data_IF_377635278777
#
_entry.id   IF_377635278777
#
_cell.length_a   1.000
_cell.length_b   1.000
_cell.length_c   1.000
_cell.angle_alpha   90.00
_cell.angle_beta   90.00
_cell.angle_gamma   90.00
#
_symmetry.space_group_name_H-M   'P 1'
#
loop_
_entity.id
_entity.type
_entity.pdbx_description
1 polymer ?
#
# COMPACT_ATOMS: atom_id res chain seq x y z
N UNK A 1 -10.26 -4.02 23.37
CA UNK A 1 -9.70 -2.60 23.39
C UNK A 1 -9.03 -2.81 22.14
N UNK A 2 -8.90 -1.39 20.87
CA UNK A 2 -8.65 -1.39 19.87
C UNK A 2 -6.93 -2.18 19.76
N UNK A 3 -6.65 -2.21 18.96
CA UNK A 3 -5.04 -2.43 18.44
C UNK A 3 -4.82 -2.74 17.12
N UNK A 4 -3.29 -2.10 16.83
CA UNK A 4 -3.07 -1.90 15.33
C UNK A 4 -1.30 -2.38 15.79
N UNK A 5 -1.36 -3.12 14.73
CA UNK A 5 0.45 -3.29 14.34
C UNK A 5 0.62 -3.12 13.09
N UNK A 6 1.58 -2.25 12.57
CA UNK A 6 2.54 -1.34 11.94
C UNK A 6 3.87 -1.98 11.71
N UNK A 7 4.44 -1.87 10.34
CA UNK A 7 5.76 -1.79 10.17
C UNK A 7 6.19 -0.83 9.34
N UNK A 8 6.92 -0.45 10.09
CA UNK A 8 7.91 1.13 9.79
C UNK A 8 9.26 0.71 9.87
N UNK A 9 9.73 0.63 8.55
CA UNK A 9 11.57 0.84 8.70
C UNK A 9 11.89 -0.95 8.92
N UNK A 10 11.05 -1.91 8.78
CA UNK A 10 11.26 -3.26 9.20
C UNK A 10 11.12 -3.37 11.27
N UNK A 11 10.94 -2.28 11.62
CA UNK A 11 10.75 -1.84 13.64
C UNK A 11 9.13 -2.60 13.51
N UNK A 12 8.70 -3.12 14.31
CA UNK A 12 7.45 -3.61 14.72
C UNK A 12 6.66 -1.89 15.64
N UNK A 13 5.51 -1.63 14.99
CA UNK A 13 4.83 -0.36 16.28
C UNK A 13 3.45 -0.41 16.18
N UNK A 14 3.34 -1.09 17.82
CA UNK A 14 1.98 -1.17 18.51
C UNK A 14 1.59 0.20 18.83
N UNK A 15 0.20 0.16 18.15
CA UNK A 15 -0.85 1.08 18.97
C UNK A 15 -2.06 0.64 19.25
N UNK A 16 -1.90 0.72 20.86
CA UNK A 16 -3.46 0.66 21.37
C UNK A 16 -4.05 1.91 22.29
N UNK A 17 -5.31 1.80 22.15
CA UNK A 17 -6.27 2.87 22.10
C UNK A 17 -5.44 4.28 22.19
N UNK A 18 -5.55 4.35 20.53
CA UNK A 18 -4.73 5.71 20.02
C UNK A 18 -3.35 6.12 20.39
N UNK A 19 -2.67 4.96 21.09
CA UNK A 19 -1.49 5.31 21.65
C UNK A 19 -0.21 4.35 21.42
N UNK A 20 1.09 4.42 21.19
CA UNK A 20 2.12 3.52 20.82
C UNK A 20 2.61 3.38 22.04
N UNK A 21 2.11 1.99 22.25
CA UNK A 21 2.96 1.10 23.66
C UNK A 21 4.54 0.41 22.96
N UNK A 22 4.09 0.65 21.95
CA UNK A 22 5.88 -0.60 21.70
C UNK A 22 6.19 -0.29 20.37
N UNK A 23 7.97 -0.13 20.15
CA UNK A 23 8.36 0.79 19.36
C UNK A 23 9.81 -0.47 18.91
N UNK A 24 9.80 -1.42 17.91
CA UNK A 24 11.00 -2.27 18.02
C UNK A 24 12.08 -1.69 17.45
N UNK A 25 13.13 -1.71 17.48
CA UNK A 25 14.48 -1.86 16.19
C UNK A 25 13.82 -1.66 14.91
N UNK A 26 14.40 -0.52 14.10
CA UNK A 26 14.42 -0.61 12.42
C UNK A 26 15.81 -1.56 11.93
N UNK A 27 15.79 -2.21 10.98
CA UNK A 27 16.51 -2.76 10.03
C UNK A 27 16.75 -2.16 8.85
N UNK A 28 16.15 -1.11 8.38
CA UNK A 28 16.20 0.10 7.68
C UNK A 28 16.60 1.48 8.07
N UNK A 29 17.92 1.68 7.99
CA UNK A 29 18.52 3.14 8.51
C UNK A 29 18.56 4.13 7.80
N UNK A 30 17.93 3.93 6.45
CA UNK A 30 18.03 5.14 5.92
C UNK A 30 16.47 4.67 4.45
N UNK A 31 15.46 5.67 4.35
CA UNK A 31 14.55 5.40 3.40
C UNK A 31 13.97 6.85 2.66
N UNK A 32 14.17 7.17 1.47
CA UNK A 32 14.11 8.44 0.80
C UNK A 32 12.46 8.99 1.45
N UNK A 33 11.35 7.90 1.18
CA UNK A 33 10.22 8.27 1.41
C UNK A 33 9.85 8.81 2.86
N UNK A 34 10.50 7.62 3.99
CA UNK A 34 10.44 7.98 5.36
C UNK A 34 11.17 9.45 5.55
N UNK A 35 12.12 9.78 5.32
CA UNK A 35 13.14 10.99 5.33
C UNK A 35 11.89 12.44 4.65
N UNK A 36 11.59 12.16 3.38
CA UNK A 36 10.61 13.26 3.56
C UNK A 36 9.39 13.39 3.92
N UNK A 37 8.61 12.08 4.44
CA UNK A 37 7.69 12.41 5.34
C UNK A 37 8.01 12.75 7.06
N UNK A 38 8.75 12.50 7.76
CA UNK A 38 9.33 12.62 8.73
C UNK A 38 10.63 13.50 9.12
N UNK A 39 11.61 14.02 8.36
CA UNK A 39 12.53 14.54 8.20
C UNK A 39 13.82 13.58 8.24
N UNK A 40 14.71 14.20 8.36
CA UNK A 40 16.86 13.62 8.01
C UNK A 40 16.58 12.85 9.24
N UNK A 41 17.29 12.34 9.12
CA UNK A 41 18.18 11.38 10.25
C UNK A 41 18.46 9.83 9.97
N UNK A 42 19.21 8.88 10.72
CA UNK A 42 19.59 7.28 10.43
C UNK A 42 17.74 7.21 11.92
N UNK A 43 17.60 6.24 10.79
CA UNK A 43 16.21 5.89 11.41
C UNK A 43 16.70 4.54 13.01
N UNK A 44 16.42 5.53 14.28
CA UNK A 44 16.17 4.97 15.28
C UNK A 44 15.38 4.60 16.05
N UNK A 45 14.72 3.70 16.96
CA UNK A 45 13.70 3.81 17.84
C UNK A 45 13.09 5.33 18.05
N UNK A 46 13.38 5.91 18.09
CA UNK A 46 13.14 7.55 18.03
C UNK A 46 12.08 7.92 17.29
N UNK A 47 13.23 7.66 15.99
CA UNK A 47 13.18 8.19 14.83
C UNK A 47 11.88 7.52 13.73
N UNK A 48 11.39 6.93 14.19
CA UNK A 48 10.38 5.66 14.53
C UNK A 48 9.16 5.51 14.80
N UNK A 49 8.98 6.27 16.26
CA UNK A 49 8.24 6.81 16.91
C UNK A 49 7.33 7.96 16.34
N UNK A 50 8.90 8.89 16.52
CA UNK A 50 8.04 10.25 15.92
C UNK A 50 7.11 10.10 14.24
N UNK A 51 8.17 9.29 13.47
CA UNK A 51 7.53 9.24 12.53
C UNK A 51 6.02 8.63 12.33
N UNK A 52 5.84 7.80 13.36
CA UNK A 52 4.01 7.39 13.64
C UNK A 52 3.64 8.30 14.42
N UNK A 53 4.47 8.96 15.44
CA UNK A 53 3.14 10.12 16.07
C UNK A 53 2.35 11.02 15.36
N UNK A 54 3.77 11.33 14.31
CA UNK A 54 3.03 12.53 13.24
C UNK A 54 2.40 12.08 12.45
N UNK A 55 2.37 10.98 11.60
CA UNK A 55 1.36 10.34 11.05
C UNK A 55 0.08 10.37 11.54
N UNK A 56 0.22 9.48 12.95
CA UNK A 56 -0.95 9.43 13.79
C UNK A 56 -1.67 10.97 14.42
N UNK A 57 -1.40 11.89 14.21
CA UNK A 57 -1.57 13.42 14.21
C UNK A 57 -1.96 14.11 13.41
N UNK A 58 -1.75 14.19 11.93
CA UNK A 58 -1.96 14.38 10.97
C UNK A 58 -2.98 13.49 9.97
N UNK A 59 -3.33 12.53 10.07
CA UNK A 59 -3.99 11.07 8.90
C UNK A 59 -4.92 10.75 10.35
N UNK A 60 -5.18 10.90 11.78
CA UNK A 60 -5.38 10.52 12.53
C UNK A 60 -5.44 8.49 12.61
N UNK A 61 -4.40 8.26 12.21
CA UNK A 61 -4.09 6.49 12.18
C UNK A 61 -4.23 6.26 13.38
N UNK A 62 -5.06 4.45 13.02
CA UNK A 62 -5.05 3.92 14.44
C UNK A 62 -5.88 4.97 15.51
N UNK A 63 -6.87 5.70 15.10
CA UNK A 63 -7.92 6.76 15.62
C UNK A 63 -9.25 6.53 15.10
N UNK A 64 -10.17 6.88 15.56
CA UNK A 64 -11.62 7.25 15.30
C UNK A 64 -11.96 8.40 14.34
N UNK A 65 -10.58 9.25 14.37
CA UNK A 65 -10.24 10.34 13.72
C UNK A 65 -9.79 10.06 12.33
N UNK A 66 -9.37 8.98 12.09
CA UNK A 66 -8.89 8.77 10.60
C UNK A 66 -9.32 9.67 9.50
N UNK A 67 -8.64 10.25 8.70
CA UNK A 67 -8.91 10.99 7.70
C UNK A 67 -8.83 10.20 6.64
N UNK A 68 -9.93 9.75 5.99
CA UNK A 68 -10.03 8.87 4.75
C UNK A 68 -10.24 9.30 3.36
N UNK A 69 -10.04 10.59 3.05
CA UNK A 69 -10.37 11.01 2.21
C UNK A 69 -9.06 11.95 1.60
N UNK A 70 -8.43 11.95 0.37
CA UNK A 70 -7.37 12.86 0.31
C UNK A 70 -7.68 13.18 -1.16
N UNK A 71 -7.04 13.99 -1.78
CA UNK A 71 -6.83 14.45 -3.46
C UNK A 71 -5.74 14.75 -3.56
N UNK A 72 -4.78 14.26 -2.75
CA UNK A 72 -3.33 15.54 -3.16
C UNK A 72 -2.23 14.14 -3.97
N UNK A 73 -1.71 14.49 -4.34
CA UNK A 73 -0.24 13.39 -4.92
C UNK A 73 0.62 13.17 -4.06
N UNK A 74 0.76 12.07 -2.94
CA UNK A 74 1.40 11.93 -2.16
C UNK A 74 3.06 11.61 -2.64
N UNK A 75 3.75 11.10 -3.22
CA UNK A 75 5.50 10.72 -3.39
C UNK A 75 5.65 10.63 -5.20
N UNK A 76 4.34 10.43 -6.03
CA UNK A 76 5.18 10.10 -7.39
C UNK A 76 3.98 8.72 -7.68
N UNK A 77 4.33 8.01 -7.25
CA UNK A 77 4.73 6.90 -7.55
C UNK A 77 4.35 5.29 -6.76
N UNK A 78 3.67 5.81 -5.66
CA UNK A 78 2.69 5.18 -4.37
C UNK A 78 1.78 4.18 -5.00
N UNK A 79 1.39 3.14 -4.11
CA UNK A 79 0.38 2.04 -4.96
C UNK A 79 -1.20 2.71 -4.99
N UNK A 80 -1.18 3.39 -3.86
CA UNK A 80 -2.79 4.26 -3.77
C UNK A 80 -2.70 4.88 -4.97
N UNK A 81 -2.04 5.89 -5.19
CA UNK A 81 -1.81 6.86 -6.37
C UNK A 81 -2.05 6.22 -7.65
N UNK A 82 -1.39 5.41 -7.85
CA UNK A 82 -1.27 3.95 -9.28
C UNK A 82 -3.34 3.76 -9.54
N UNK A 83 -3.64 2.95 -8.41
CA UNK A 83 -4.75 2.48 -7.59
C UNK A 83 -5.91 3.98 -8.51
N UNK A 84 -5.96 4.59 -7.58
CA UNK A 84 -6.72 6.12 -7.81
C UNK A 84 -6.59 7.13 -9.79
N UNK A 85 -5.13 6.75 -9.97
CA UNK A 85 -5.25 7.12 -11.41
C UNK A 85 -5.92 5.64 -12.11
N UNK A 86 -5.38 4.33 -12.04
CA UNK A 86 -6.17 4.00 -12.52
C UNK A 86 -7.81 3.55 -12.45
N UNK A 87 -8.30 4.20 -11.30
CA UNK A 87 -9.93 3.93 -11.00
C UNK A 87 -10.22 5.50 -11.74
N UNK A 88 -10.13 6.53 -11.79
CA UNK A 88 -9.76 7.61 -12.41
C UNK A 88 -9.94 7.57 -14.30
N UNK A 89 -9.31 6.79 -15.00
CA UNK A 89 -9.31 6.24 -16.23
C UNK A 89 -9.69 5.08 -16.85
N UNK A 90 -10.70 4.87 -15.80
CA UNK A 90 -11.71 3.44 -16.30
C UNK A 90 -10.87 1.98 -16.16
N UNK A 91 -9.32 2.55 -16.11
CA UNK A 91 -8.74 0.77 -16.06
C UNK A 91 -8.93 -0.38 -15.09
N UNK A 92 -9.41 -0.06 -13.83
CA UNK A 92 -10.15 -0.70 -13.29
C UNK A 92 -11.58 0.29 -12.59
N UNK A 93 -12.61 -0.65 -12.09
CA UNK A 93 -13.42 -0.23 -11.38
C UNK A 93 -13.70 -0.20 -10.26
N UNK A 94 -12.91 -1.00 -8.86
CA UNK A 94 -13.20 -0.59 -8.06
C UNK A 94 -11.66 -1.03 -7.32
N UNK A 95 -11.14 -1.00 -6.08
CA UNK A 95 -10.22 -1.66 -5.31
C UNK A 95 -10.09 -2.09 -4.52
N UNK A 96 -9.42 -3.38 -3.92
CA UNK A 96 -9.30 -3.92 -3.07
C UNK A 96 -8.12 -3.64 -1.98
N UNK A 97 -8.36 -2.62 -0.85
CA UNK A 97 -7.14 -2.26 -0.37
C UNK A 97 -7.35 -2.35 1.26
N UNK A 98 -6.25 -2.35 2.35
CA UNK A 98 -6.56 -2.38 3.81
C UNK A 98 -6.43 -1.02 4.45
N UNK A 99 -7.40 -0.94 5.31
CA UNK A 99 -7.25 0.09 6.14
C UNK A 99 -7.33 0.41 7.53
N UNK A 100 -6.80 0.76 8.48
CA UNK A 100 -6.07 0.53 9.64
C UNK A 100 -8.24 1.11 10.67
N UNK A 101 -8.51 0.14 11.14
CA UNK A 101 -9.93 0.36 11.65
C UNK A 101 -10.82 -0.22 10.98
N UNK A 102 -10.36 -1.23 9.67
CA UNK A 102 -11.18 -1.65 9.01
C UNK A 102 -10.99 -2.59 8.19
N UNK A 103 -9.99 -3.08 8.05
CA UNK A 103 -9.40 -4.28 7.57
C UNK A 103 -9.65 -3.70 5.76
N UNK A 104 -9.96 -5.50 5.44
CA UNK A 104 -10.25 -5.32 4.04
C UNK A 104 -11.44 -4.18 3.49
N UNK A 105 -10.84 -3.15 2.75
CA UNK A 105 -11.87 -2.01 2.18
C UNK A 105 -12.48 -2.59 0.71
N UNK A 106 -13.24 -2.54 0.03
CA UNK A 106 -13.48 -2.26 -1.32
C UNK A 106 -14.11 -0.66 -1.93
N UNK A 107 -13.82 0.20 -2.71
CA UNK A 107 -14.41 1.33 -2.94
C UNK A 107 -13.57 1.62 -4.37
N UNK A 108 -14.42 2.05 -5.01
CA UNK A 108 -14.12 2.77 -6.25
C UNK A 108 -13.96 4.18 -6.53
N UNK A 109 -14.01 4.58 -5.32
CA UNK A 109 -13.46 6.34 -4.87
C UNK A 109 -11.85 6.59 -4.80
N UNK A 110 -11.44 7.30 -6.07
CA UNK A 110 -9.72 7.52 -6.17
C UNK A 110 -9.44 8.38 -4.54
N UNK A 111 -10.36 9.08 -4.03
CA UNK A 111 -9.79 9.87 -2.93
C UNK A 111 -10.50 9.11 -1.86
N UNK A 112 -10.79 8.38 -1.51
CA UNK A 112 -10.99 7.60 -0.70
C UNK A 112 -9.76 6.45 -0.60
N UNK A 113 -9.14 5.53 -1.84
CA UNK A 113 -8.10 4.59 -1.81
C UNK A 113 -6.89 5.70 -1.53
N UNK A 114 -7.04 6.75 -1.74
CA UNK A 114 -6.01 7.71 -1.65
C UNK A 114 -5.96 8.51 0.00
N UNK A 115 -6.98 8.48 0.63
CA UNK A 115 -7.15 8.83 1.71
C UNK A 115 -6.21 7.64 2.33
N UNK A 116 -7.28 6.65 2.61
CA UNK A 116 -6.79 4.95 3.09
C UNK A 116 -4.86 5.18 3.17
N UNK A 117 -4.25 5.19 1.71
CA UNK A 117 -3.05 4.56 1.38
C UNK A 117 -1.93 5.39 1.48
N UNK A 118 -2.51 7.16 1.72
CA UNK A 118 -1.73 8.05 1.67
C UNK A 118 -1.37 8.09 3.34
N UNK A 119 0.01 8.78 4.15
CA UNK A 119 1.29 7.79 3.75
C UNK A 119 1.52 6.42 4.76
N UNK A 120 0.40 5.55 4.46
CA UNK A 120 0.09 4.37 5.47
C UNK A 120 1.68 3.77 5.63
N UNK A 121 2.26 3.23 6.22
CA UNK A 121 3.17 2.10 6.66
C UNK A 121 2.62 0.83 6.37
N UNK A 122 3.30 -0.30 6.16
CA UNK A 122 3.06 -1.85 6.04
C UNK A 122 1.80 -2.00 7.88
N UNK A 123 0.29 -2.23 7.26
CA UNK A 123 -0.44 -2.60 8.51
C UNK A 123 -0.21 -3.88 8.35
N UNK A 124 0.03 -5.16 9.74
CA UNK A 124 0.48 -5.96 10.11
C UNK A 124 -1.04 -6.70 11.00
N UNK A 125 -1.67 -5.86 11.69
CA UNK A 125 -2.67 -6.16 12.72
C UNK A 125 -3.66 -5.05 12.65
N UNK A 126 -4.99 -5.33 12.53
CA UNK A 126 -5.99 -4.56 12.71
C UNK A 126 -6.89 -4.13 13.79
N UNK A 127 -7.68 -3.96 14.85
CA UNK A 127 -8.83 -4.10 15.30
C UNK A 127 -10.03 -3.46 14.90
N UNK A 128 -11.08 -3.10 14.35
CA UNK A 128 -12.64 -2.74 14.29
C UNK A 128 -12.21 -1.50 14.83
N UNK A 129 -12.58 -0.43 14.41
CA UNK A 129 -13.10 1.28 14.88
C UNK A 129 -14.01 1.28 14.13
N UNK A 130 -15.26 1.06 14.98
CA UNK A 130 -16.71 1.82 14.22
C UNK A 130 -17.09 2.49 14.01
N UNK A 131 -16.40 3.78 14.28
CA UNK A 131 -16.38 5.31 13.43
C UNK A 131 -15.82 5.16 12.47
N UNK A 132 -14.97 4.67 11.88
CA UNK A 132 -14.00 4.61 10.47
C UNK A 132 -14.86 4.04 9.90
N UNK A 133 -15.30 2.65 10.66
CA UNK A 133 -16.59 1.59 9.80
C UNK A 133 -17.66 2.06 8.96
N UNK A 134 -17.93 3.04 9.71
CA UNK A 134 -19.26 3.46 9.60
C UNK A 134 -18.61 4.79 8.60
N UNK A 135 -18.21 5.45 9.07
CA UNK A 135 -17.74 6.78 8.09
C UNK A 135 -17.22 6.27 6.56
N UNK A 136 -16.59 5.36 6.01
CA UNK A 136 -16.39 4.42 5.11
C UNK A 136 -17.21 3.69 4.28
N UNK A 137 -18.51 3.46 4.94
CA UNK A 137 -19.99 2.60 4.64
C UNK A 137 -20.64 3.98 4.30
N UNK A 138 -20.82 4.99 4.99
CA UNK A 138 -21.84 6.08 4.43
C UNK A 138 -21.40 6.78 3.18
N UNK A 139 -19.53 6.57 2.62
CA UNK A 139 -19.29 6.96 1.61
C UNK A 139 -19.24 5.87 0.80
N UNK A 140 -20.10 4.89 0.50
CA UNK A 140 -20.47 3.93 -0.16
C UNK A 140 -19.00 2.81 -0.67
N UNK A 141 -18.01 2.99 0.38
CA UNK A 141 -16.94 1.34 0.85
C UNK A 141 -17.85 0.32 1.51
N UNK A 142 -16.90 -0.71 0.61
CA UNK A 142 -17.95 -2.09 1.68
C UNK A 142 -16.17 -2.44 2.71
N UNK A 143 -16.91 -2.76 3.52
CA UNK A 143 -15.80 -3.04 4.69
C UNK A 143 -16.15 -4.69 4.26
N UNK A 144 -14.91 -5.29 4.14
CA UNK A 144 -15.60 -7.52 4.35
C UNK A 144 -15.30 -7.77 5.51
N UNK A 145 -15.23 -7.76 6.44
CA UNK A 145 -15.85 -7.97 7.78
C UNK A 145 -15.58 -6.82 9.02
N UNK A 146 -16.98 -5.99 8.98
CA UNK A 146 -16.79 -4.87 9.75
C UNK A 146 -16.73 -5.36 11.33
N UNK A 147 -17.02 -6.96 11.93
CA UNK A 147 -17.02 -7.33 12.91
C UNK A 147 -15.59 -7.26 13.61
N UNK A 148 -14.44 -7.61 12.61
CA UNK A 148 -13.41 -8.31 13.36
C UNK A 148 -12.24 -7.51 12.48
N UNK A 149 -12.36 -5.98 11.53
CA UNK A 149 -11.52 -5.96 10.57
C UNK A 149 -10.61 -6.69 9.64
N UNK A 150 -11.14 -8.06 9.26
CA UNK A 150 -10.39 -9.17 8.52
C UNK A 150 -9.75 -8.05 7.80
N UNK A 151 -8.01 -8.74 7.72
CA UNK A 151 -7.36 -8.44 6.17
C UNK A 151 -7.27 -10.01 5.10
N UNK A 152 -7.88 -9.49 4.52
CA UNK A 152 -8.03 -10.65 3.03
C UNK A 152 -8.17 -10.01 1.87
N UNK A 153 -7.35 -10.16 1.15
CA UNK A 153 -7.10 -9.80 -0.41
C UNK A 153 -7.79 -10.45 -0.99
N UNK A 154 -7.62 -11.80 -1.17
CA UNK A 154 -8.58 -12.56 -2.00
C UNK A 154 -9.92 -12.76 -1.72
N UNK A 155 -10.48 -12.77 -0.29
CA UNK A 155 -11.69 -12.48 0.06
C UNK A 155 -12.31 -11.29 -0.64
N UNK A 156 -11.43 -10.38 -0.43
CA UNK A 156 -11.86 -8.82 -0.85
C UNK A 156 -12.17 -8.75 -2.46
N UNK A 157 -11.81 -9.81 -3.05
CA UNK A 157 -11.31 -9.84 -4.49
C UNK A 157 -12.72 -10.43 -4.95
N UNK A 158 -12.96 -11.61 -4.53
CA UNK A 158 -14.25 -12.82 -4.61
C UNK A 158 -15.36 -11.93 -4.06
N UNK A 159 -15.11 -10.67 -2.60
CA UNK A 159 -16.75 -10.16 -2.59
C UNK A 159 -16.97 -9.02 -3.86
N UNK A 160 -15.78 -8.21 -4.13
CA UNK A 160 -15.81 -7.44 -5.23
C UNK A 160 -16.63 -7.83 -6.22
N UNK A 161 -16.17 -9.11 -6.61
CA UNK A 161 -16.42 -9.84 -8.32
C UNK A 161 -17.76 -9.96 -7.61
N UNK A 162 -18.84 -10.66 -6.60
CA UNK A 162 -20.38 -10.77 -6.25
C UNK A 162 -21.01 -9.32 -5.80
N UNK A 163 -20.34 -8.30 -6.18
CA UNK A 163 -20.60 -7.12 -6.07
C UNK A 163 -20.97 -6.48 -7.62
N UNK A 164 -20.49 -7.50 -8.29
CA UNK A 164 -20.42 -6.85 -10.05
C UNK A 164 -19.52 -6.41 -10.29
N UNK A 165 -18.31 -6.08 -10.08
CA UNK A 165 -17.18 -5.65 -10.76
C UNK A 165 -16.35 -6.86 -11.57
N UNK A 166 -15.69 -6.24 -12.17
CA UNK A 166 -14.98 -7.34 -13.33
C UNK A 166 -13.33 -6.53 -13.33
N UNK A 167 -13.13 -5.64 -12.90
CA UNK A 167 -11.58 -4.67 -13.15
C UNK A 167 -11.25 -4.61 -11.82
N UNK A 168 -10.50 -5.24 -11.33
CA UNK A 168 -10.67 -4.56 -9.54
C UNK A 168 -8.62 -4.68 -9.38
N UNK A 169 -8.65 -3.62 -8.98
CA UNK A 169 -7.16 -3.04 -8.36
C UNK A 169 -6.77 -4.18 -6.92
N UNK A 170 -5.82 -4.10 -6.46
CA UNK A 170 -5.23 -5.15 -5.27
C UNK A 170 -3.98 -4.57 -4.79
N UNK A 171 -3.74 -4.65 -3.80
CA UNK A 171 -2.66 -3.99 -2.91
C UNK A 171 -2.10 -5.41 -2.44
N UNK A 172 -0.99 -6.07 -2.55
CA UNK A 172 -0.60 -7.16 -1.75
C UNK A 172 0.85 -6.98 -0.84
N UNK A 173 1.40 -7.24 0.48
CA UNK A 173 2.20 -6.97 0.61
C UNK A 173 3.30 -8.48 0.35
N UNK A 174 4.46 -7.81 0.19
CA UNK A 174 5.46 -8.94 -0.45
C UNK A 174 5.52 -9.79 0.16
N UNK A 175 5.64 -9.85 1.91
CA UNK A 175 5.33 -11.14 2.49
C UNK A 175 4.18 -12.19 2.13
N UNK A 176 3.12 -11.72 1.84
CA UNK A 176 1.68 -12.31 1.23
C UNK A 176 1.68 -12.89 -0.35
N UNK A 177 2.85 -12.36 -0.88
CA UNK A 177 2.67 -12.91 -2.55
C UNK A 177 2.10 -14.45 -2.97
N UNK A 178 1.98 -14.72 -1.93
CA UNK A 178 1.73 -16.16 -1.86
C UNK A 178 -0.01 -15.98 -2.58
N UNK A 179 -0.39 -15.32 -2.01
CA UNK A 179 -1.71 -14.93 -1.93
C UNK A 179 -2.07 -14.68 -3.79
N UNK A 180 -0.96 -14.29 -4.77
CA UNK A 180 -0.87 -13.69 -5.82
C UNK A 180 -1.48 -14.86 -6.80
N UNK A 181 -1.30 -16.47 -6.23
CA UNK A 181 -1.36 -17.41 -7.11
C UNK A 181 -3.14 -17.68 -7.00
N UNK A 182 -3.51 -17.46 -5.95
CA UNK A 182 -4.54 -18.03 -5.87
C UNK A 182 -5.98 -16.41 -6.40
N UNK A 183 -5.20 -15.17 -6.19
CA UNK A 183 -6.18 -14.04 -7.22
C UNK A 183 -5.48 -14.20 -8.55
N UNK A 184 -4.93 -14.79 -9.18
CA UNK A 184 -4.61 -15.19 -10.15
C UNK A 184 -5.66 -16.47 -11.21
N UNK A 185 -5.66 -17.29 -10.03
CA UNK A 185 -6.57 -18.71 -10.16
C UNK A 185 -8.53 -18.01 -10.35
N UNK A 186 -8.95 -17.22 -9.20
CA UNK A 186 -10.43 -16.19 -9.45
C UNK A 186 -10.57 -15.39 -10.53
N UNK A 187 -9.22 -14.55 -10.77
CA UNK A 187 -9.31 -13.95 -11.98
C UNK A 187 -10.02 -14.88 -13.53
N UNK A 188 -8.95 -15.96 -13.52
CA UNK A 188 -9.44 -16.67 -14.79
C UNK A 188 -10.80 -17.13 -14.40
N UNK A 189 -10.97 -18.10 -13.70
CA UNK A 189 -12.45 -18.80 -13.15
C UNK A 189 -13.71 -17.48 -13.35
N UNK A 190 -13.56 -16.45 -12.59
CA UNK A 190 -14.64 -15.74 -12.61
C UNK A 190 -14.33 -14.75 -14.12
N UNK A 191 -13.29 -14.98 -15.32
CA UNK A 191 -13.28 -14.20 -16.56
C UNK A 191 -13.11 -12.21 -16.27
N UNK A 192 -12.60 -11.88 -14.82
CA UNK A 192 -11.65 -11.06 -14.70
C UNK A 192 -10.51 -10.34 -14.91
N UNK A 193 -10.45 -9.36 -14.56
CA UNK A 193 -9.05 -8.55 -14.80
C UNK A 193 -8.78 -7.76 -13.45
N UNK A 194 -7.39 -8.48 -13.26
CA UNK A 194 -7.03 -7.83 -11.74
C UNK A 194 -5.73 -6.92 -12.35
N UNK A 195 -5.18 -5.65 -11.64
CA UNK A 195 -4.37 -4.89 -11.49
C UNK A 195 -4.07 -5.20 -9.93
N UNK A 196 -2.64 -6.41 -9.59
CA UNK A 196 -1.97 -6.65 -8.89
C UNK A 196 -0.78 -5.67 -8.38
N UNK A 197 -0.91 -5.03 -7.21
CA UNK A 197 -0.07 -4.03 -7.04
C UNK A 197 1.42 -4.92 -5.84
N UNK A 198 2.42 -5.10 -5.76
CA UNK A 198 2.90 -5.82 -4.55
C UNK A 198 3.59 -4.33 -3.97
N UNK A 199 3.63 -3.99 -2.57
CA UNK A 199 4.26 -3.03 -2.12
C UNK A 199 4.99 -4.04 -0.54
N UNK A 200 5.41 -3.04 0.11
CA UNK A 200 6.18 -3.37 1.30
C UNK A 200 6.91 -4.47 1.30
N UNK A 201 7.99 -4.80 -0.03
CA UNK A 201 8.83 -5.69 -0.18
C UNK A 201 10.08 -5.76 0.94
N UNK A 202 10.61 -4.59 1.52
CA UNK A 202 11.98 -4.99 2.43
C UNK A 202 12.35 -6.24 2.86
N UNK A 203 13.18 -6.69 3.01
CA UNK A 203 13.96 -7.98 3.33
C UNK A 203 12.99 -9.34 3.18
N UNK A 204 12.01 -9.47 1.99
CA UNK A 204 11.47 -10.47 1.34
C UNK A 204 12.62 -11.49 1.30
N UNK A 205 12.28 -12.70 1.45
CA UNK A 205 13.26 -13.91 0.67
C UNK A 205 12.55 -14.39 -0.96
N UNK A 206 14.16 -14.69 -1.26
CA UNK A 206 14.30 -15.29 -2.70
C UNK A 206 13.07 -16.38 -3.28
N UNK A 207 12.67 -17.39 -2.02
CA UNK A 207 11.25 -18.03 -2.54
C UNK A 207 10.26 -17.30 -3.21
N UNK A 208 9.78 -15.93 -2.38
CA UNK A 208 8.40 -15.32 -2.61
C UNK A 208 8.61 -14.98 -4.52
N UNK A 209 10.23 -14.86 -5.30
CA UNK A 209 10.09 -14.45 -6.76
C UNK A 209 9.12 -15.64 -7.71
N UNK A 210 8.93 -16.68 -7.30
CA UNK A 210 8.03 -17.08 -8.24
C UNK A 210 6.11 -16.17 -8.37
N UNK A 211 6.34 -16.25 -7.07
CA UNK A 211 5.00 -15.20 -6.78
C UNK A 211 4.55 -13.91 -7.11
N UNK A 212 5.89 -13.34 -6.63
CA UNK A 212 6.01 -11.59 -7.52
C UNK A 212 5.94 -11.20 -8.68
N UNK A 213 6.77 -12.37 -9.90
CA UNK A 213 6.50 -12.78 -10.93
C UNK A 213 5.01 -12.75 -11.76
N UNK A 214 4.12 -12.41 -10.90
CA UNK A 214 2.59 -13.01 -11.23
C UNK A 214 2.03 -11.37 -10.70
N UNK A 215 2.34 -11.12 -10.64
CA UNK A 215 1.89 -9.44 -10.50
C UNK A 215 2.23 -8.27 -11.62
N UNK A 216 1.53 -7.68 -11.43
CA UNK A 216 1.31 -6.56 -12.15
C UNK A 216 2.37 -5.41 -12.38
N UNK A 217 3.01 -5.31 -10.80
CA UNK A 217 3.31 -3.67 -10.73
C UNK A 217 4.73 -4.60 -9.59
N UNK A 218 4.90 -3.96 -9.06
CA UNK A 218 5.84 -4.60 -7.62
C UNK A 218 7.07 -3.41 -7.28
N UNK A 219 6.88 -2.91 -6.06
CA UNK A 219 7.37 -1.82 -5.46
C UNK A 219 8.71 -2.30 -5.35
N UNK A 220 10.06 -1.59 -5.31
CA UNK A 220 11.06 -2.08 -5.06
C UNK A 220 11.58 -1.35 -3.89
N UNK A 221 11.29 -1.54 -2.48
CA UNK A 221 11.81 -1.09 -1.34
C UNK A 221 13.06 -1.40 -0.94
N UNK A 222 13.35 -1.52 0.48
CA UNK A 222 14.61 -1.64 0.82
C UNK A 222 14.81 -3.58 0.46
N UNK A 223 14.73 -4.12 -0.63
CA UNK A 223 14.57 -5.46 -1.27
C UNK A 223 15.92 -5.43 -2.05
N UNK A 224 16.54 -6.30 -1.45
CA UNK A 224 17.35 -7.03 -2.57
C UNK A 224 17.16 -7.63 -3.47
N UNK A 225 16.26 -8.92 -3.01
CA UNK A 225 15.38 -9.53 -3.42
C UNK A 225 15.01 -9.16 -5.07
N UNK A 226 14.14 -8.18 -4.87
CA UNK A 226 13.25 -7.36 -5.64
C UNK A 226 14.05 -6.86 -6.85
N UNK A 227 15.14 -6.05 -6.10
CA UNK A 227 15.86 -5.26 -7.35
C UNK A 227 16.94 -5.87 -7.85
N UNK A 228 17.38 -6.90 -7.76
CA UNK A 228 17.95 -8.15 -8.20
C UNK A 228 17.86 -9.06 -9.25
N UNK A 229 16.46 -9.46 -8.66
CA UNK A 229 15.57 -10.99 -9.52
C UNK A 229 14.21 -10.45 -10.05
N UNK A 230 13.68 -9.34 -9.78
CA UNK A 230 12.07 -8.86 -10.59
C UNK A 230 13.04 -8.13 -11.72
N UNK A 231 13.54 -6.77 -10.97
CA UNK A 231 13.92 -5.48 -11.87
C UNK A 231 14.30 -6.57 -13.29
N UNK A 232 15.63 -6.88 -13.16
CA UNK A 232 15.92 -7.58 -14.66
C UNK A 232 15.07 -8.02 -15.39
N UNK A 233 14.16 -8.40 -14.97
CA UNK A 233 13.11 -9.12 -15.84
C UNK A 233 11.69 -8.10 -16.05
N UNK A 234 11.78 -6.47 -15.09
CA UNK A 234 10.56 -5.74 -15.62
C UNK A 234 10.56 -5.36 -17.03
N UNK A 235 9.28 -5.34 -17.63
CA UNK A 235 9.46 -4.39 -18.84
C UNK A 235 9.16 -2.94 -18.91
N UNK A 236 9.51 -2.54 -17.84
CA UNK A 236 9.54 -0.86 -17.68
C UNK A 236 9.96 -0.73 -15.74
N UNK A 237 10.83 0.20 -15.62
CA UNK A 237 10.96 0.77 -14.07
C UNK A 237 10.38 1.74 -14.59
N UNK A 238 9.72 2.48 -13.23
CA UNK A 238 9.49 3.95 -12.71
C UNK A 238 9.93 4.57 -11.49
N UNK A 239 10.32 5.58 -11.49
CA UNK A 239 10.35 6.32 -9.88
C UNK A 239 12.10 6.07 -9.69
N UNK A 240 12.58 6.93 -8.97
CA UNK A 240 14.38 6.85 -9.27
C UNK A 240 14.76 6.19 -7.76
N UNK A 241 14.34 7.06 -6.58
CA UNK A 241 14.47 6.18 -4.96
C UNK A 241 14.43 5.07 -5.45
N UNK A 242 12.88 4.68 -5.49
CA UNK A 242 11.88 3.46 -4.94
C UNK A 242 11.47 3.41 -6.21
N UNK A 243 12.11 2.58 -7.08
CA UNK A 243 11.39 1.82 -8.34
C UNK A 243 10.24 0.98 -8.05
N UNK A 244 9.10 1.17 -9.19
CA UNK A 244 8.04 0.45 -9.30
C UNK A 244 8.37 0.01 -10.52
N UNK A 245 8.43 -1.32 -10.89
CA UNK A 245 9.18 -2.39 -11.84
C UNK A 245 7.25 -2.84 -12.32
N UNK A 246 7.10 -2.74 -13.35
CA UNK A 246 6.21 -3.11 -14.41
C UNK A 246 6.04 -4.14 -15.27
N UNK A 247 5.33 -5.23 -15.14
CA UNK A 247 5.68 -6.98 -15.16
C UNK A 247 4.90 -7.14 -16.40
N UNK A 248 3.87 -6.77 -16.12
CA UNK A 248 2.50 -6.47 -17.55
C UNK A 248 2.51 -5.35 -18.42
N UNK A 249 1.59 -6.21 -19.77
CA UNK A 249 1.02 -4.78 -20.23
C UNK A 249 -0.02 -3.44 -19.39
N UNK A 250 -0.90 -4.03 -18.57
CA UNK A 250 -1.33 -3.38 -17.90
C UNK A 250 -0.64 -2.50 -16.60
N UNK A 251 0.24 -3.16 -16.33
CA UNK A 251 0.59 -2.58 -15.15
C UNK A 251 1.89 -1.26 -15.63
N UNK A 252 2.45 -1.50 -17.05
CA UNK A 252 2.62 -0.37 -17.58
C UNK A 252 2.11 0.38 -17.95
N UNK A 253 1.06 0.03 -18.65
CA UNK A 253 -0.01 1.42 -18.84
C UNK A 253 -0.39 2.40 -17.89
N UNK A 254 -0.56 1.32 -16.48
CA UNK A 254 -0.54 2.20 -15.29
C UNK A 254 0.27 3.49 -15.19
N UNK A 255 1.26 2.67 -14.98
CA UNK A 255 2.58 3.66 -14.75
C UNK A 255 2.98 4.44 -15.55
N UNK A 256 3.15 4.26 -16.80
CA UNK A 256 3.26 5.60 -17.85
C UNK A 256 1.86 6.83 -17.55
N UNK A 257 0.50 6.25 -17.35
CA UNK A 257 -0.55 7.43 -17.20
C UNK A 257 0.25 7.83 -15.78
N UNK A 258 0.30 7.01 -14.65
CA UNK A 258 0.61 8.04 -13.82
C UNK A 258 1.91 8.65 -13.60
N UNK A 259 2.93 8.58 -14.68
CA UNK A 259 4.01 9.07 -15.08
C UNK A 259 3.97 11.00 -15.60
N UNK A 260 2.76 10.40 -16.63
CA UNK A 260 2.34 12.01 -17.18
C UNK A 260 1.43 12.74 -16.23
N UNK A 261 0.96 12.10 -15.25
CA UNK A 261 0.18 12.76 -14.16
C UNK A 261 0.56 13.35 -13.21
N UNK A 262 1.98 12.47 -12.19
CA UNK A 262 3.39 13.29 -11.42
C UNK A 262 3.94 14.17 -12.93
N UNK A 263 3.95 14.38 -14.29
CA UNK A 263 4.89 15.35 -14.81
C UNK A 263 4.08 16.83 -14.42
N UNK A 264 2.64 16.68 -14.63
CA UNK A 264 2.10 17.82 -14.65
C UNK A 264 1.20 18.53 -12.97
N UNK A 265 1.70 18.13 -11.97
CA UNK A 265 1.12 18.11 -10.63
C UNK A 265 1.82 18.34 -9.60
N UNK A 266 2.11 19.12 -9.00
CA UNK A 266 2.88 19.40 -7.84
C UNK A 266 2.56 17.85 -6.67
N UNK A 267 3.27 17.54 -6.26
CA UNK A 267 3.70 16.39 -4.73
C UNK A 267 3.63 17.27 -3.67
N UNK A 268 2.97 16.92 -2.83
CA UNK A 268 2.57 16.84 -1.06
C UNK A 268 3.87 16.45 -0.94
N UNK A 269 4.60 15.63 -1.10
CA UNK A 269 5.90 14.92 -0.51
C UNK A 269 6.86 15.02 -1.60
N UNK A 270 7.59 15.54 -1.56
CA UNK A 270 9.10 15.97 -2.34
C UNK A 270 10.20 14.84 -1.67
N UNK A 271 10.54 13.97 -2.31
CA UNK A 271 11.16 13.18 -2.09
C UNK A 271 12.66 13.63 -3.05
N UNK A 272 13.68 14.19 -2.05
CA UNK A 272 14.71 15.46 -2.75
C UNK A 272 16.05 14.36 -2.77
N UNK A 273 16.31 13.09 -2.16
CA UNK A 273 17.29 12.30 -2.04
C UNK A 273 17.26 11.08 -2.98
N UNK A 274 17.96 11.46 -4.51
CA UNK A 274 17.43 9.87 -5.54
C UNK A 274 19.02 9.09 -5.12
N UNK A 275 18.94 8.71 -3.76
CA UNK A 275 19.74 7.21 -3.05
C UNK A 275 18.48 6.50 -2.64
N UNK A 276 18.84 4.68 -3.08
CA UNK A 276 17.87 3.75 -2.58
C UNK A 276 18.18 3.60 -1.26
N UNK A 277 16.66 3.63 -0.38
CA UNK A 277 16.63 3.19 1.12
C UNK A 277 18.11 1.75 1.47
N UNK A 278 18.50 2.03 2.78
CA UNK A 278 19.69 1.28 3.13
C UNK A 278 19.46 0.66 4.09
N UNK A 279 20.31 -0.46 5.05
CA UNK A 279 20.58 -1.26 3.29
C UNK A 279 19.36 -1.86 2.65
N UNK A 280 19.80 -1.93 1.88
CA UNK A 280 19.23 -3.56 0.97
C UNK A 280 19.09 -4.74 1.98
N UNK A 281 17.96 -5.19 2.08
CA UNK A 281 17.81 -6.08 2.71
C UNK A 281 17.37 -7.62 1.93
#
# INVERSE_FOLDING_TARGET
MDRHVWEVAKARVVVEGGKIVSVGEPLTRFCPVLEALSGKGERSREGVRESMERRMELLGLSTPRRVLELEVLGVGFGASECLATALEKGIIETTVTVCDGAGTVITNKPELVQGIGMAMSALLETSPLPEVIRRLEEKGAVVLDPSTAKMDQVEGVKKALSLGYRKIGVTVMGTEATLIEEMRRVEREKGALLLIIVIHTTGIGEELVPYLLKADMVHACASKVVREKIGPSARASFGKSIPVYALTELGERVLRIQEEKVGKSERAVKVETPRPPSPLR
#
